data_IF_037883280846
#
_entry.id   IF_037883280846
#
_cell.length_a   1.000
_cell.length_b   1.000
_cell.length_c   1.000
_cell.angle_alpha   90.00
_cell.angle_beta   90.00
_cell.angle_gamma   90.00
#
_symmetry.space_group_name_H-M   'P 1'
#
loop_
_entity.id
_entity.type
_entity.pdbx_description
1 polymer ?
#
# COMPACT_ATOMS: atom_id res chain seq x y z
N UNK A 1 113.06 -19.87 -34.42
CA UNK A 1 111.35 -19.71 -33.13
C UNK A 1 110.12 -18.53 -33.61
N UNK A 2 111.07 -17.58 -33.82
CA UNK A 2 109.92 -16.37 -34.54
C UNK A 2 109.05 -17.10 -35.39
N UNK A 3 109.69 -17.53 -37.14
CA UNK A 3 108.92 -17.97 -38.13
C UNK A 3 107.80 -18.97 -37.96
N UNK A 4 108.31 -20.06 -36.73
CA UNK A 4 107.59 -21.50 -36.72
C UNK A 4 106.03 -20.52 -35.93
N UNK A 5 106.55 -19.89 -35.21
CA UNK A 5 104.99 -19.19 -34.44
C UNK A 5 104.18 -18.81 -35.23
N UNK A 6 103.89 -17.85 -36.49
CA UNK A 6 103.84 -17.26 -37.87
C UNK A 6 103.07 -18.55 -38.80
N UNK A 7 103.93 -19.58 -38.90
CA UNK A 7 103.42 -20.98 -39.62
C UNK A 7 102.07 -21.05 -38.79
N UNK A 8 102.44 -21.66 -37.54
CA UNK A 8 101.49 -21.88 -36.43
C UNK A 8 100.49 -21.01 -36.70
N UNK A 9 100.69 -19.66 -36.37
CA UNK A 9 98.72 -18.90 -36.44
C UNK A 9 98.68 -18.92 -37.89
N UNK A 10 99.46 -19.17 -39.08
CA UNK A 10 98.37 -19.32 -40.27
C UNK A 10 97.48 -20.64 -40.61
N UNK A 11 98.21 -21.56 -39.63
CA UNK A 11 97.46 -23.16 -39.70
C UNK A 11 96.32 -23.51 -38.88
N UNK A 12 96.25 -22.30 -38.01
CA UNK A 12 94.94 -22.15 -37.04
C UNK A 12 93.51 -21.27 -37.82
N UNK A 13 94.10 -20.34 -38.92
CA UNK A 13 93.13 -19.70 -39.19
C UNK A 13 92.58 -20.18 -40.28
N UNK A 14 92.99 -21.12 -40.86
CA UNK A 14 91.99 -22.09 -42.06
C UNK A 14 91.39 -23.31 -41.22
N UNK A 15 90.69 -23.09 -39.86
CA UNK A 15 89.76 -24.26 -39.15
C UNK A 15 88.56 -23.40 -38.77
N UNK A 16 88.55 -22.19 -39.66
CA UNK A 16 86.99 -21.55 -38.96
C UNK A 16 86.24 -21.69 -40.14
N UNK A 17 85.82 -23.01 -40.68
CA UNK A 17 84.79 -23.53 -41.23
C UNK A 17 83.42 -22.77 -40.43
N UNK A 18 82.94 -21.86 -41.01
CA UNK A 18 81.46 -21.27 -40.01
C UNK A 18 80.18 -22.58 -40.32
N UNK A 19 80.12 -23.12 -39.33
CA UNK A 19 79.05 -24.13 -39.57
C UNK A 19 77.52 -23.03 -40.06
N UNK A 20 77.31 -23.24 -41.23
CA UNK A 20 75.61 -22.43 -41.71
C UNK A 20 75.01 -23.70 -41.55
N UNK A 21 73.91 -22.91 -40.68
CA UNK A 21 73.04 -24.18 -39.83
C UNK A 21 71.85 -23.72 -41.25
N UNK A 22 71.86 -25.12 -41.96
CA UNK A 22 70.45 -25.37 -42.82
C UNK A 22 69.05 -24.64 -42.16
N UNK A 23 68.82 -24.10 -40.91
CA UNK A 23 67.80 -23.09 -40.25
C UNK A 23 68.30 -22.34 -39.35
N UNK A 24 67.78 -21.36 -39.44
CA UNK A 24 67.19 -20.09 -38.67
C UNK A 24 66.52 -19.85 -38.48
N UNK A 25 66.77 -19.19 -37.12
CA UNK A 25 65.44 -18.42 -36.29
C UNK A 25 66.14 -17.31 -36.34
N UNK A 26 64.96 -16.51 -36.22
CA UNK A 26 65.41 -14.61 -36.81
C UNK A 26 64.02 -13.97 -35.46
N UNK A 27 64.05 -12.47 -34.99
CA UNK A 27 63.07 -11.82 -34.61
C UNK A 27 64.01 -10.62 -34.87
N UNK A 28 62.38 -10.00 -35.37
CA UNK A 28 62.55 -8.64 -35.69
C UNK A 28 62.93 -7.46 -34.56
N UNK A 29 62.53 -7.56 -33.10
CA UNK A 29 62.93 -7.14 -31.34
C UNK A 29 63.19 -8.39 -30.57
N UNK A 30 63.95 -8.04 -29.78
CA UNK A 30 64.30 -8.77 -28.37
C UNK A 30 63.25 -8.00 -27.31
N UNK A 31 62.96 -6.89 -27.35
CA UNK A 31 62.58 -5.98 -26.29
C UNK A 31 61.04 -5.53 -26.87
N UNK A 32 59.99 -5.81 -26.39
CA UNK A 32 58.59 -5.67 -26.65
C UNK A 32 58.36 -5.25 -25.28
N UNK A 33 56.60 -4.03 -25.29
CA UNK A 33 56.10 -3.80 -24.77
C UNK A 33 54.85 -4.63 -24.29
N UNK A 34 54.52 -5.06 -23.04
CA UNK A 34 53.29 -5.83 -22.86
C UNK A 34 52.21 -5.74 -23.61
N UNK A 35 51.71 -6.96 -24.92
CA UNK A 35 50.81 -6.98 -25.35
C UNK A 35 51.22 -6.52 -26.89
N UNK A 36 52.78 -5.53 -26.96
CA UNK A 36 53.08 -5.45 -28.28
C UNK A 36 53.72 -6.80 -28.89
N UNK A 37 53.15 -6.40 -30.41
CA UNK A 37 53.41 -7.68 -31.58
C UNK A 37 54.54 -7.93 -31.87
N UNK A 38 55.42 -9.23 -32.23
CA UNK A 38 56.91 -9.13 -32.71
C UNK A 38 57.08 -10.30 -33.74
N UNK A 39 57.47 -10.12 -34.45
CA UNK A 39 57.64 -11.42 -36.03
C UNK A 39 58.59 -12.29 -35.62
N UNK A 40 58.47 -13.35 -35.10
CA UNK A 40 59.26 -14.63 -35.45
C UNK A 40 59.47 -15.24 -36.40
N UNK A 41 60.33 -15.38 -37.13
CA UNK A 41 60.97 -15.97 -38.85
C UNK A 41 61.67 -17.20 -38.64
N UNK A 42 60.92 -18.26 -39.17
CA UNK A 42 61.99 -19.53 -39.60
C UNK A 42 62.37 -19.53 -40.82
N UNK A 43 63.79 -19.64 -40.90
CA UNK A 43 64.14 -19.55 -42.53
C UNK A 43 65.09 -21.09 -42.50
N UNK A 44 64.56 -21.90 -43.72
CA UNK A 44 64.85 -23.29 -43.95
C UNK A 44 65.62 -23.11 -44.90
N UNK A 45 66.93 -23.71 -45.54
CA UNK A 45 67.73 -23.26 -46.59
C UNK A 45 67.48 -24.93 -47.73
N UNK A 46 65.75 -25.13 -47.94
CA UNK A 46 65.57 -26.20 -48.84
C UNK A 46 64.00 -25.91 -48.71
N UNK A 47 63.78 -26.73 -49.87
CA UNK A 47 62.31 -26.70 -50.79
C UNK A 47 61.63 -27.72 -50.58
N UNK A 48 62.37 -28.84 -50.77
CA UNK A 48 61.32 -30.02 -50.45
C UNK A 48 61.66 -30.55 -49.40
N UNK A 49 60.57 -31.43 -49.18
CA UNK A 49 60.10 -32.24 -47.56
C UNK A 49 60.42 -31.94 -46.91
N UNK A 50 60.66 -30.60 -46.75
CA UNK A 50 60.66 -29.76 -45.20
C UNK A 50 59.51 -30.01 -44.61
N UNK A 51 59.38 -29.81 -43.12
CA UNK A 51 58.12 -30.07 -42.35
C UNK A 51 58.58 -29.09 -41.07
N UNK A 52 57.89 -28.07 -40.54
CA UNK A 52 58.18 -27.07 -39.71
C UNK A 52 57.09 -27.67 -38.33
N UNK A 53 57.96 -27.30 -37.13
CA UNK A 53 57.21 -27.56 -35.78
C UNK A 53 55.93 -26.93 -35.73
N UNK A 54 54.98 -27.04 -35.08
CA UNK A 54 54.17 -26.68 -34.66
C UNK A 54 54.29 -25.64 -33.12
N UNK A 55 54.61 -24.46 -33.12
CA UNK A 55 54.71 -23.48 -32.26
C UNK A 55 53.95 -23.64 -30.66
N UNK A 56 54.34 -24.27 -29.68
CA UNK A 56 53.66 -24.35 -28.21
C UNK A 56 54.31 -23.50 -27.29
N UNK A 57 54.63 -22.45 -27.15
CA UNK A 57 55.48 -21.33 -26.04
C UNK A 57 55.10 -21.13 -25.01
N UNK A 58 56.04 -21.43 -23.93
CA UNK A 58 55.45 -20.50 -23.00
C UNK A 58 56.00 -19.02 -21.74
N UNK A 59 54.28 -18.52 -21.81
CA UNK A 59 54.47 -17.05 -21.75
C UNK A 59 54.56 -16.43 -22.96
N UNK A 60 54.78 -16.65 -24.16
CA UNK A 60 54.53 -15.61 -25.01
C UNK A 60 53.60 -16.88 -26.00
N UNK A 61 52.57 -15.72 -26.70
CA UNK A 61 51.61 -16.19 -27.31
C UNK A 61 52.14 -16.30 -28.62
N UNK A 62 51.19 -17.26 -29.38
CA UNK A 62 51.20 -17.17 -31.22
C UNK A 62 49.46 -16.43 -31.73
N UNK A 63 49.98 -15.29 -32.21
CA UNK A 63 48.89 -14.61 -32.41
C UNK A 63 48.09 -15.03 -33.42
N UNK A 64 49.17 -15.36 -34.83
CA UNK A 64 49.12 -15.68 -36.07
C UNK A 64 49.91 -16.20 -36.59
N UNK A 65 49.85 -17.08 -37.63
CA UNK A 65 50.85 -17.88 -38.87
C UNK A 65 50.32 -17.33 -39.91
N UNK A 66 51.80 -16.42 -40.54
CA UNK A 66 51.62 -15.82 -41.40
C UNK A 66 51.97 -16.89 -43.05
N UNK A 67 51.69 -16.79 -43.72
CA UNK A 67 51.49 -17.99 -44.98
C UNK A 67 52.86 -18.25 -45.08
N UNK A 68 53.19 -19.48 -45.95
CA UNK A 68 54.20 -20.28 -46.08
C UNK A 68 54.71 -19.25 -47.42
N UNK A 69 56.44 -18.47 -47.47
CA UNK A 69 56.71 -17.88 -48.25
C UNK A 69 58.13 -18.88 -49.26
N UNK A 70 58.56 -18.85 -50.53
CA UNK A 70 59.60 -19.23 -51.10
C UNK A 70 60.28 -18.28 -52.01
N UNK A 71 61.53 -18.25 -51.43
CA UNK A 71 62.67 -17.22 -51.52
C UNK A 71 63.81 -17.62 -52.08
N UNK A 72 64.26 -17.73 -53.53
CA UNK A 72 65.54 -17.91 -53.72
C UNK A 72 66.25 -19.29 -52.96
N UNK A 73 65.25 -20.39 -53.45
CA UNK A 73 65.47 -22.01 -52.69
C UNK A 73 65.69 -21.73 -51.12
N UNK A 74 65.25 -20.77 -50.40
CA UNK A 74 64.63 -20.81 -48.82
C UNK A 74 63.47 -21.14 -48.93
N UNK A 75 62.29 -21.23 -47.46
CA UNK A 75 61.40 -21.38 -47.16
C UNK A 75 61.64 -20.50 -46.39
N UNK A 76 60.38 -19.70 -46.17
CA UNK A 76 59.92 -18.84 -45.10
C UNK A 76 58.99 -18.92 -44.62
N UNK A 77 58.77 -19.49 -42.78
CA UNK A 77 57.52 -19.39 -42.17
C UNK A 77 58.00 -17.96 -41.08
N UNK A 78 56.44 -17.25 -41.64
CA UNK A 78 56.61 -15.97 -40.24
C UNK A 78 55.27 -16.49 -39.24
N UNK A 79 55.53 -15.92 -37.82
CA UNK A 79 54.76 -16.00 -36.74
C UNK A 79 54.62 -14.69 -36.34
N UNK A 80 53.45 -14.38 -35.81
CA UNK A 80 53.41 -12.76 -35.28
C UNK A 80 53.02 -13.59 -33.85
N UNK A 81 53.84 -13.00 -33.00
CA UNK A 81 53.77 -13.64 -31.60
C UNK A 81 53.97 -12.43 -30.84
N UNK A 82 52.71 -12.34 -29.22
CA UNK A 82 53.14 -11.63 -28.48
C UNK A 82 53.08 -12.48 -26.70
N UNK A 83 53.29 -10.99 -25.96
CA UNK A 83 53.10 -11.74 -24.43
C UNK A 83 52.49 -10.35 -23.48
N UNK A 84 51.89 -11.18 -23.15
CA UNK A 84 50.83 -10.44 -21.77
C UNK A 84 51.46 -10.30 -19.99
N UNK A 85 52.53 -10.59 -19.63
CA UNK A 85 53.37 -11.01 -18.69
C UNK A 85 54.21 -9.99 -19.00
N UNK A 86 54.89 -9.20 -18.20
CA UNK A 86 56.33 -8.58 -17.84
C UNK A 86 57.31 -9.54 -17.73
N UNK A 87 58.56 -9.88 -18.20
CA UNK A 87 59.47 -10.66 -18.20
C UNK A 87 60.77 -10.67 -18.69
N UNK A 88 61.74 -11.97 -18.45
CA UNK A 88 62.37 -12.50 -19.63
C UNK A 88 61.74 -14.13 -20.08
N UNK A 89 61.81 -13.94 -21.54
CA UNK A 89 61.05 -15.30 -21.73
C UNK A 89 61.98 -15.82 -22.91
N UNK A 90 62.37 -17.01 -22.65
CA UNK A 90 63.12 -17.53 -23.72
C UNK A 90 61.62 -18.33 -24.94
N UNK A 91 61.85 -18.44 -26.21
CA UNK A 91 61.96 -19.35 -27.00
C UNK A 91 62.44 -19.94 -27.53
N UNK A 92 62.24 -21.71 -26.78
CA UNK A 92 63.00 -22.48 -26.82
C UNK A 92 63.41 -23.23 -28.42
N UNK A 93 64.61 -24.06 -28.47
CA UNK A 93 64.73 -24.31 -29.78
C UNK A 93 63.48 -24.68 -30.57
N UNK A 94 63.67 -24.95 -31.64
CA UNK A 94 62.65 -25.41 -32.88
C UNK A 94 62.81 -26.51 -33.39
N UNK A 95 62.31 -27.58 -33.47
CA UNK A 95 62.76 -28.87 -34.25
C UNK A 95 62.15 -29.20 -36.24
N UNK A 96 63.23 -28.42 -36.86
CA UNK A 96 62.78 -28.82 -38.24
C UNK A 96 63.10 -30.03 -39.00
N UNK A 97 62.22 -30.68 -39.77
CA UNK A 97 62.94 -31.85 -40.39
C UNK A 97 62.93 -31.58 -42.36
N UNK A 98 64.34 -31.50 -42.37
CA UNK A 98 64.58 -31.40 -43.54
C UNK A 98 65.21 -32.75 -44.26
N UNK A 99 64.41 -33.27 -45.13
CA UNK A 99 64.41 -34.99 -45.42
C UNK A 99 64.98 -36.14 -44.64
N UNK A 100 63.95 -35.66 -43.68
CA UNK A 100 64.27 -37.09 -42.09
C UNK A 100 65.23 -36.67 -41.74
N UNK A 101 66.13 -35.61 -41.94
CA UNK A 101 66.92 -35.15 -40.99
C UNK A 101 66.57 -34.25 -39.79
N UNK A 102 66.65 -34.13 -38.74
CA UNK A 102 66.27 -33.11 -37.96
C UNK A 102 67.13 -32.08 -37.61
N UNK A 103 66.77 -30.78 -37.84
CA UNK A 103 67.63 -29.74 -37.56
C UNK A 103 67.16 -28.85 -36.47
N UNK A 104 67.60 -28.52 -35.56
CA UNK A 104 67.50 -27.47 -34.31
C UNK A 104 67.78 -26.25 -34.75
N UNK A 105 66.68 -25.15 -34.21
CA UNK A 105 66.76 -23.61 -34.25
C UNK A 105 68.07 -23.12 -32.94
N UNK A 106 68.29 -21.60 -33.51
CA UNK A 106 68.79 -21.27 -32.20
C UNK A 106 67.62 -20.97 -31.02
N UNK A 107 67.88 -20.99 -29.58
CA UNK A 107 66.66 -20.30 -28.66
C UNK A 107 67.15 -18.88 -28.63
N UNK A 108 66.32 -18.42 -28.47
CA UNK A 108 65.96 -16.39 -28.34
C UNK A 108 65.13 -15.92 -27.33
N UNK A 109 66.01 -15.04 -26.33
CA UNK A 109 65.42 -14.81 -25.08
C UNK A 109 64.84 -13.01 -25.71
N UNK A 110 63.52 -12.60 -24.93
CA UNK A 110 62.33 -12.05 -25.27
C UNK A 110 62.49 -11.19 -24.34
N UNK A 111 62.78 -9.99 -23.97
CA UNK A 111 62.20 -9.13 -22.90
C UNK A 111 60.75 -8.41 -22.73
N UNK A 112 59.90 -8.92 -21.86
CA UNK A 112 58.83 -8.11 -22.35
C UNK A 112 58.88 -6.99 -21.12
N UNK A 113 58.65 -5.68 -21.37
CA UNK A 113 58.84 -4.52 -20.69
C UNK A 113 57.35 -3.99 -20.02
N UNK A 114 57.37 -3.78 -19.10
CA UNK A 114 56.04 -2.69 -18.56
C UNK A 114 56.11 -1.21 -19.55
N UNK A 115 55.02 -0.71 -19.43
CA UNK A 115 54.98 0.56 -19.80
C UNK A 115 55.31 1.35 -18.55
N UNK A 116 56.19 2.52 -18.01
CA UNK A 116 56.46 3.11 -17.34
C UNK A 116 55.12 4.43 -17.42
N UNK A 117 54.52 4.75 -16.55
CA UNK A 117 53.42 5.36 -15.98
C UNK A 117 54.28 6.50 -15.13
N UNK A 118 54.29 7.52 -15.78
CA UNK A 118 54.60 8.76 -15.00
C UNK A 118 54.12 9.02 -13.92
N UNK A 119 53.66 8.99 -12.98
CA UNK A 119 53.11 9.45 -11.83
C UNK A 119 53.24 10.93 -11.25
N UNK A 120 54.12 11.24 -11.45
CA UNK A 120 54.18 12.82 -11.00
C UNK A 120 53.21 13.71 -11.41
N UNK A 121 52.90 13.33 -12.73
CA UNK A 121 51.82 14.41 -13.53
C UNK A 121 50.49 13.84 -13.31
N UNK A 122 50.25 12.83 -12.49
CA UNK A 122 48.86 12.46 -12.02
C UNK A 122 48.26 13.35 -11.40
N UNK A 123 46.84 13.57 -11.76
CA UNK A 123 46.51 15.21 -10.57
C UNK A 123 45.72 14.09 -9.78
N UNK A 124 46.26 14.46 -8.25
CA UNK A 124 45.72 13.65 -7.27
C UNK A 124 43.77 13.98 -7.14
N UNK A 125 43.21 13.76 -6.68
CA UNK A 125 41.56 13.59 -7.09
C UNK A 125 41.63 13.27 -5.47
N UNK A 126 40.97 14.13 -4.94
CA UNK A 126 40.34 13.77 -3.17
C UNK A 126 39.45 12.56 -3.53
N UNK A 127 39.52 11.71 -2.61
CA UNK A 127 38.76 10.54 -2.01
C UNK A 127 37.01 11.04 -2.76
N UNK A 128 37.00 10.54 -3.97
CA UNK A 128 35.24 10.28 -3.94
C UNK A 128 34.25 10.56 -3.28
N UNK A 129 33.44 10.68 -2.50
CA UNK A 129 32.58 10.50 -1.87
C UNK A 129 31.84 9.34 -2.10
N UNK A 130 30.98 8.88 -1.33
CA UNK A 130 30.18 7.90 -1.16
C UNK A 130 28.85 8.19 -2.50
N UNK A 131 28.53 7.98 -3.55
CA UNK A 131 27.58 8.37 -3.92
C UNK A 131 26.28 7.56 -3.66
N UNK A 132 25.18 8.49 -3.14
CA UNK A 132 23.98 7.45 -3.02
C UNK A 132 23.67 6.76 -4.22
N UNK A 133 23.22 6.14 -3.98
CA UNK A 133 22.16 5.75 -5.43
C UNK A 133 20.88 6.00 -5.32
N UNK A 134 20.18 6.01 -6.51
CA UNK A 134 18.83 6.64 -6.63
C UNK A 134 17.70 5.59 -5.83
N UNK A 135 17.18 6.13 -5.61
CA UNK A 135 16.18 5.66 -4.53
C UNK A 135 15.10 4.68 -5.56
N UNK A 136 14.51 3.54 -5.40
CA UNK A 136 13.86 2.37 -5.64
C UNK A 136 12.64 2.11 -4.88
N UNK A 137 11.70 1.17 -5.97
CA UNK A 137 10.75 0.84 -5.21
C UNK A 137 10.33 0.39 -4.53
N UNK A 138 11.44 -0.51 -4.23
CA UNK A 138 11.60 -1.60 -2.98
C UNK A 138 12.37 -1.50 -2.01
N UNK A 139 12.63 -0.10 -1.42
CA UNK A 139 13.18 0.59 -0.66
C UNK A 139 12.07 1.08 0.07
N UNK A 140 11.46 1.55 -0.49
CA UNK A 140 9.76 2.20 0.36
C UNK A 140 8.34 0.64 0.53
N UNK A 141 8.79 -0.78 0.22
CA UNK A 141 7.84 -1.27 0.04
C UNK A 141 7.52 -1.55 1.76
N UNK A 142 8.77 -1.52 2.84
CA UNK A 142 8.16 -1.70 4.10
C UNK A 142 7.56 -0.42 4.57
N UNK A 143 7.95 0.62 3.91
CA UNK A 143 7.03 2.16 4.56
C UNK A 143 5.78 2.06 3.83
N UNK A 144 5.60 1.09 2.66
CA UNK A 144 4.29 1.51 2.53
C UNK A 144 3.45 0.13 3.29
N UNK A 145 4.33 -0.58 3.72
CA UNK A 145 3.63 -1.55 4.94
C UNK A 145 2.65 -1.02 6.06
N UNK A 146 3.96 -0.09 6.57
CA UNK A 146 3.25 0.66 7.54
C UNK A 146 2.35 1.69 7.50
N UNK A 147 2.25 2.57 6.11
CA UNK A 147 1.04 3.28 5.96
C UNK A 147 0.03 2.66 6.00
N UNK A 148 -0.11 1.45 5.44
CA UNK A 148 -1.28 0.73 5.15
C UNK A 148 -1.39 0.00 6.27
N UNK A 149 -0.88 -0.19 6.93
CA UNK A 149 -1.16 -0.84 8.49
C UNK A 149 -1.78 0.40 9.73
N UNK A 150 -1.36 1.45 9.25
CA UNK A 150 -1.44 2.85 9.84
C UNK A 150 -2.97 3.07 9.64
N UNK A 151 -3.64 2.88 8.15
CA UNK A 151 -4.53 2.80 7.39
C UNK A 151 -5.73 2.26 7.68
N UNK A 152 -5.04 0.88 7.72
CA UNK A 152 -6.61 -0.15 8.57
C UNK A 152 -6.69 0.05 9.78
N UNK A 153 -5.59 0.56 10.58
CA UNK A 153 -5.67 0.47 12.20
C UNK A 153 -6.94 1.79 12.09
N UNK A 154 -6.74 3.12 11.37
CA UNK A 154 -7.56 3.98 11.74
C UNK A 154 -8.56 4.19 11.11
N UNK A 155 -8.72 3.16 9.64
CA UNK A 155 -10.29 2.92 9.33
C UNK A 155 -10.97 2.56 10.07
N UNK A 156 -10.40 1.16 10.77
CA UNK A 156 -10.96 0.56 11.96
C UNK A 156 -11.79 0.88 13.00
N UNK A 157 -10.72 1.89 13.73
CA UNK A 157 -10.89 3.14 14.65
C UNK A 157 -12.29 4.02 14.33
N UNK A 158 -11.69 4.49 13.17
CA UNK A 158 -13.11 5.21 12.58
C UNK A 158 -14.29 4.52 12.72
N UNK A 159 -14.64 3.52 11.74
CA UNK A 159 -15.27 2.26 11.36
C UNK A 159 -16.23 1.99 12.82
N UNK A 160 -15.35 1.62 13.93
CA UNK A 160 -15.93 1.47 15.20
C UNK A 160 -16.83 2.59 16.19
N UNK A 161 -16.18 3.54 16.10
CA UNK A 161 -16.64 5.15 16.46
C UNK A 161 -17.46 5.21 15.65
N UNK A 162 -17.97 5.31 14.26
CA UNK A 162 -18.79 5.87 13.66
C UNK A 162 -20.01 4.57 13.79
N UNK A 163 -19.51 3.50 13.55
CA UNK A 163 -20.60 2.67 13.68
C UNK A 163 -20.92 2.57 15.24
N UNK A 164 -20.23 2.77 16.22
CA UNK A 164 -21.43 2.91 17.28
C UNK A 164 -22.14 3.77 17.70
N UNK A 165 -22.62 4.82 16.71
CA UNK A 165 -23.60 6.09 16.77
C UNK A 165 -25.01 5.46 16.25
N UNK A 166 -24.90 4.81 15.61
CA UNK A 166 -26.54 4.64 15.07
C UNK A 166 -26.79 2.90 14.97
N UNK A 167 -26.13 1.89 16.09
CA UNK A 167 -26.84 0.56 16.03
C UNK A 167 -26.64 0.47 17.35
N UNK A 168 -27.02 1.02 18.47
CA UNK A 168 -27.45 0.45 19.60
C UNK A 168 -28.55 1.53 19.75
N UNK A 169 -29.45 1.48 18.62
CA UNK A 169 -30.80 1.29 19.50
C UNK A 169 -30.99 0.00 19.86
N UNK A 170 -30.45 0.11 21.48
CA UNK A 170 -31.55 -0.83 22.54
C UNK A 170 -32.56 0.52 22.10
N UNK A 171 -33.29 -0.57 21.82
CA UNK A 171 -35.11 -0.16 21.77
C UNK A 171 -35.23 -0.52 23.11
N UNK A 172 -34.76 0.45 23.79
CA UNK A 172 -35.11 1.36 24.85
C UNK A 172 -36.95 1.12 24.55
N UNK A 173 -37.03 -0.35 25.12
CA UNK A 173 -38.75 -0.22 25.63
C UNK A 173 -38.87 1.44 26.10
N UNK A 174 -39.38 2.40 25.09
CA UNK A 174 -40.01 3.20 26.27
C UNK A 174 -40.96 2.49 26.36
N UNK A 175 -40.64 2.42 27.99
CA UNK A 175 -41.34 2.23 29.00
C UNK A 175 -42.49 2.07 29.21
N UNK A 176 -43.52 1.30 27.96
CA UNK A 176 -44.84 1.12 27.96
C UNK A 176 -45.68 2.40 28.77
N UNK A 177 -45.83 3.54 28.62
CA UNK A 177 -46.59 4.56 29.68
C UNK A 177 -47.67 3.48 30.03
N UNK A 178 -48.10 3.47 31.28
CA UNK A 178 -49.50 3.22 31.37
C UNK A 178 -50.30 3.33 30.55
N UNK A 179 -51.16 2.97 30.12
CA UNK A 179 -52.43 3.54 29.25
C UNK A 179 -52.91 5.29 29.82
N UNK A 180 -53.52 5.14 31.03
CA UNK A 180 -53.86 6.63 31.59
C UNK A 180 -52.62 7.66 32.04
N UNK A 181 -51.52 7.21 32.14
CA UNK A 181 -50.17 8.04 32.17
C UNK A 181 -49.84 8.55 30.51
N UNK A 182 -50.15 7.94 29.49
CA UNK A 182 -50.08 8.10 28.04
C UNK A 182 -50.61 9.06 27.38
N UNK A 183 -52.17 8.87 27.74
CA UNK A 183 -53.21 9.55 27.64
C UNK A 183 -53.38 11.12 27.88
N UNK A 184 -52.98 11.22 29.35
CA UNK A 184 -52.66 12.48 29.64
C UNK A 184 -51.17 13.11 29.69
N UNK A 185 -50.73 12.29 28.61
CA UNK A 185 -49.19 12.96 27.98
C UNK A 185 -49.73 13.50 26.71
N UNK A 186 -50.32 12.53 26.28
CA UNK A 186 -50.79 12.82 24.57
C UNK A 186 -51.89 14.10 24.13
N UNK A 187 -52.81 14.25 25.55
CA UNK A 187 -53.77 15.35 25.87
C UNK A 187 -53.02 16.58 25.78
N UNK A 188 -51.89 16.89 26.98
CA UNK A 188 -50.78 17.87 27.10
C UNK A 188 -50.50 17.94 25.78
N UNK A 189 -49.45 17.17 24.76
CA UNK A 189 -49.06 17.37 24.10
C UNK A 189 -50.20 17.43 23.14
N UNK A 190 -51.17 17.73 22.82
CA UNK A 190 -53.00 18.00 21.82
C UNK A 190 -52.54 19.44 22.23
N UNK A 191 -52.64 20.07 23.51
CA UNK A 191 -53.10 21.25 23.25
C UNK A 191 -51.32 22.31 23.20
N UNK A 192 -50.37 21.47 23.28
CA UNK A 192 -49.13 22.48 22.94
C UNK A 192 -49.09 22.56 21.38
N UNK A 193 -50.01 21.82 20.79
CA UNK A 193 -49.87 21.87 19.68
C UNK A 193 -50.67 23.04 18.79
N UNK A 194 -51.22 23.74 19.36
CA UNK A 194 -52.23 24.93 19.34
C UNK A 194 -53.11 24.72 18.14
N UNK A 195 -53.51 23.43 17.64
CA UNK A 195 -54.54 23.16 16.56
C UNK A 195 -55.27 23.66 16.18
N UNK A 196 -56.43 24.10 16.83
CA UNK A 196 -57.86 24.48 16.79
C UNK A 196 -57.24 26.03 17.01
N UNK A 197 -57.20 26.91 17.38
CA UNK A 197 -56.02 28.29 17.32
C UNK A 197 -55.52 28.74 15.91
N UNK A 198 -55.22 27.28 15.23
CA UNK A 198 -54.68 27.67 14.16
C UNK A 198 -55.42 27.07 12.72
N UNK A 199 -56.62 27.13 13.28
CA UNK A 199 -57.86 26.82 12.13
C UNK A 199 -57.87 25.08 12.09
N UNK A 200 -57.21 24.19 12.18
CA UNK A 200 -56.92 23.43 12.03
C UNK A 200 -57.62 22.30 12.93
N UNK A 201 -58.84 22.83 13.39
CA UNK A 201 -60.44 22.42 14.18
C UNK A 201 -60.21 20.82 13.83
N UNK A 202 -61.02 20.00 12.10
CA UNK A 202 -60.72 19.36 12.34
C UNK A 202 -59.65 18.28 12.79
N UNK A 203 -58.20 18.23 12.37
CA UNK A 203 -57.34 17.55 12.94
C UNK A 203 -57.63 17.65 14.49
N UNK A 204 -57.64 18.22 15.40
CA UNK A 204 -57.42 18.35 17.11
C UNK A 204 -58.76 17.71 16.99
N UNK A 205 -59.88 17.33 16.43
CA UNK A 205 -60.71 16.63 17.06
C UNK A 205 -60.68 15.30 16.61
N UNK A 206 -59.92 14.97 15.36
CA UNK A 206 -59.21 14.00 14.93
C UNK A 206 -58.33 13.29 16.41
N UNK A 207 -57.62 14.08 16.67
CA UNK A 207 -56.05 13.56 17.41
C UNK A 207 -56.88 13.39 18.84
N UNK A 208 -57.76 14.15 19.21
CA UNK A 208 -58.04 14.01 20.40
C UNK A 208 -59.46 12.62 20.87
N UNK A 209 -60.11 12.87 19.95
CA UNK A 209 -60.81 11.07 20.02
C UNK A 209 -59.65 10.07 20.21
N UNK A 210 -58.98 9.71 18.99
CA UNK A 210 -58.16 8.81 19.31
C UNK A 210 -57.08 9.03 20.36
N UNK A 211 -57.01 9.84 20.59
CA UNK A 211 -56.04 9.78 22.14
C UNK A 211 -56.76 9.09 23.40
N UNK A 212 -58.69 9.62 23.24
CA UNK A 212 -59.42 8.99 24.16
C UNK A 212 -59.75 7.65 23.79
N UNK A 213 -59.91 6.86 22.53
CA UNK A 213 -59.96 5.69 21.86
C UNK A 213 -58.97 4.85 22.52
N UNK A 214 -58.03 5.10 22.22
CA UNK A 214 -56.54 4.49 22.47
C UNK A 214 -56.58 3.89 23.67
N UNK A 215 -56.50 4.75 24.82
CA UNK A 215 -56.70 4.91 26.11
C UNK A 215 -58.06 3.91 26.46
N UNK A 216 -59.26 4.08 26.06
CA UNK A 216 -60.09 2.88 26.34
C UNK A 216 -59.37 1.81 25.69
N UNK A 217 -59.24 1.53 24.35
CA UNK A 217 -58.98 0.09 23.77
C UNK A 217 -57.37 -0.34 24.62
N UNK A 218 -56.76 0.35 25.23
CA UNK A 218 -55.62 0.02 25.74
C UNK A 218 -55.82 -0.49 27.35
N UNK A 219 -56.43 0.07 27.81
CA UNK A 219 -57.09 -0.09 29.62
C UNK A 219 -57.94 -1.17 29.82
N UNK A 220 -59.02 -0.65 28.72
CA UNK A 220 -60.18 -2.23 28.75
C UNK A 220 -59.98 -3.38 27.82
N UNK A 221 -58.78 -3.18 27.23
CA UNK A 221 -58.59 -4.80 25.60
C UNK A 221 -59.82 -4.60 25.08
N UNK A 222 -60.75 -3.54 24.65
CA UNK A 222 -61.78 -3.71 23.60
C UNK A 222 -61.08 -2.85 22.61
N UNK A 223 -61.53 -2.84 20.87
CA UNK A 223 -61.07 -2.45 19.89
C UNK A 223 -61.98 -1.38 19.44
N UNK A 224 -61.28 -0.42 20.16
CA UNK A 224 -62.44 0.64 20.48
C UNK A 224 -62.03 1.70 18.98
N UNK A 225 -60.39 1.83 18.25
CA UNK A 225 -59.94 2.76 17.70
C UNK A 225 -61.40 2.07 16.02
N UNK A 226 -61.55 0.55 16.26
CA UNK A 226 -62.09 0.01 14.94
C UNK A 226 -63.78 -0.02 15.45
N UNK A 227 -63.91 0.16 16.32
CA UNK A 227 -65.44 0.33 16.44
C UNK A 227 -66.52 1.79 16.04
N UNK A 228 -67.28 1.58 15.85
CA UNK A 228 -68.54 2.52 15.71
C UNK A 228 -68.80 3.22 16.85
N UNK A 229 -69.19 4.61 17.21
CA UNK A 229 -69.08 5.49 18.08
C UNK A 229 -70.29 4.73 18.83
N UNK A 230 -72.13 4.26 18.27
CA UNK A 230 -72.84 3.74 19.09
C UNK A 230 -72.29 2.08 19.68
N UNK A 231 -71.39 1.12 18.78
CA UNK A 231 -71.08 0.00 19.29
C UNK A 231 -70.03 0.05 20.52
N UNK A 232 -69.45 1.47 20.89
CA UNK A 232 -68.31 1.43 21.49
C UNK A 232 -69.12 1.84 22.99
N UNK A 233 -70.17 2.95 23.12
CA UNK A 233 -71.37 3.47 23.73
C UNK A 233 -71.49 1.94 24.26
N UNK A 234 -72.42 1.20 23.75
CA UNK A 234 -73.11 0.08 24.01
C UNK A 234 -72.15 -1.34 24.97
N UNK A 235 -70.90 -1.42 24.11
CA UNK A 235 -70.14 -2.06 24.73
C UNK A 235 -69.74 -1.59 26.69
N UNK A 236 -69.63 -0.37 26.50
CA UNK A 236 -69.03 0.21 27.88
C UNK A 236 -70.36 0.26 28.60
N UNK A 237 -71.37 0.45 28.14
CA UNK A 237 -72.74 0.53 29.27
C UNK A 237 -73.04 -1.20 29.61
N UNK A 238 -72.79 -1.85 29.02
CA UNK A 238 -72.60 -3.52 28.51
C UNK A 238 -71.85 -3.38 30.01
N UNK A 239 -70.61 -3.12 29.64
CA UNK A 239 -69.40 -3.57 30.95
C UNK A 239 -69.70 -3.00 32.37
N UNK A 240 -70.31 -1.50 32.06
CA UNK A 240 -70.66 -0.37 33.38
C UNK A 240 -72.17 -1.43 34.03
N UNK A 241 -72.85 -2.01 33.37
CA UNK A 241 -74.13 -2.96 33.91
C UNK A 241 -73.61 -4.08 34.32
N UNK A 242 -72.76 -5.00 34.21
CA UNK A 242 -71.76 -5.88 34.93
C UNK A 242 -70.75 -5.77 35.32
N UNK A 243 -70.76 -4.59 36.06
CA UNK A 243 -69.51 -3.94 37.15
C UNK A 243 -67.82 -4.68 36.63
N UNK A 244 -67.85 -4.74 35.22
CA UNK A 244 -66.49 -4.94 34.74
C UNK A 244 -65.63 -4.07 34.76
N UNK A 245 -66.21 -2.31 35.00
CA UNK A 245 -65.58 -0.88 34.57
C UNK A 245 -66.49 -0.33 35.82
N UNK A 246 -65.24 0.27 36.68
CA UNK A 246 -65.78 1.55 37.56
C UNK A 246 -66.03 3.10 36.92
N UNK A 247 -67.20 2.93 36.56
CA UNK A 247 -67.53 4.26 35.90
C UNK A 247 -68.62 4.49 35.97
N UNK A 248 -69.28 5.57 35.92
CA UNK A 248 -70.47 6.58 36.20
C UNK A 248 -71.30 6.29 34.56
N UNK A 249 -73.09 6.63 34.44
CA UNK A 249 -73.66 6.73 33.12
C UNK A 249 -73.39 8.01 32.84
N UNK A 250 -73.32 9.15 33.70
CA UNK A 250 -72.80 10.52 33.48
C UNK A 250 -71.23 10.79 32.70
N UNK A 251 -70.72 9.57 33.09
CA UNK A 251 -69.00 9.81 32.18
C UNK A 251 -69.02 8.90 31.22
N UNK A 252 -69.83 7.96 29.91
CA UNK A 252 -70.42 6.99 29.60
C UNK A 252 -71.07 8.18 28.43
N UNK A 253 -72.63 9.07 29.36
CA UNK A 253 -73.22 9.61 28.00
C UNK A 253 -72.08 10.94 27.98
N UNK A 254 -71.21 11.58 28.85
CA UNK A 254 -70.25 12.62 28.51
C UNK A 254 -69.12 12.11 27.15
N UNK A 255 -68.59 10.52 27.72
CA UNK A 255 -68.20 10.07 26.08
C UNK A 255 -68.90 10.26 25.22
N UNK A 256 -70.39 9.95 25.26
CA UNK A 256 -71.29 9.64 24.01
C UNK A 256 -71.00 11.17 22.87
N UNK A 257 -71.47 12.24 23.83
CA UNK A 257 -71.68 13.31 23.44
C UNK A 257 -70.32 14.28 22.84
N UNK A 258 -69.19 13.67 23.66
CA UNK A 258 -67.95 14.14 22.32
C UNK A 258 -67.73 13.36 21.35
N UNK A 259 -67.84 12.09 21.24
CA UNK A 259 -67.63 11.44 19.96
C UNK A 259 -68.70 11.92 19.11
N UNK A 260 -69.83 12.08 19.53
CA UNK A 260 -70.89 12.66 18.62
C UNK A 260 -70.22 14.28 18.11
N UNK A 261 -69.58 14.98 19.10
CA UNK A 261 -69.53 16.14 18.64
C UNK A 261 -68.13 16.26 17.66
N UNK A 262 -67.12 15.45 17.90
CA UNK A 262 -66.15 15.08 17.08
C UNK A 262 -66.75 14.56 15.68
N UNK A 263 -67.63 13.94 15.14
CA UNK A 263 -67.73 13.57 13.93
C UNK A 263 -69.01 14.59 13.39
N UNK A 264 -69.14 15.27 14.33
CA UNK A 264 -70.12 16.56 13.31
C UNK A 264 -69.11 17.38 12.73
N UNK A 265 -68.02 17.50 13.22
CA UNK A 265 -66.89 18.43 12.86
C UNK A 265 -66.47 17.36 11.99
N UNK A 266 -65.84 16.67 11.81
CA UNK A 266 -65.00 15.73 11.04
C UNK A 266 -65.70 15.86 9.72
N UNK A 267 -67.10 15.24 9.98
CA UNK A 267 -67.50 14.66 8.97
C UNK A 267 -68.69 16.07 8.24
N UNK A 268 -69.61 16.51 9.09
CA UNK A 268 -70.11 17.87 8.97
C UNK A 268 -70.17 19.05 8.78
N UNK A 269 -68.36 19.50 9.08
CA UNK A 269 -67.63 20.04 9.09
C UNK A 269 -68.12 21.34 9.72
N UNK A 270 -69.22 21.01 10.77
CA UNK A 270 -69.90 21.91 12.19
C UNK A 270 -68.24 22.32 12.77
N UNK A 271 -68.46 23.92 13.18
CA UNK A 271 -67.76 24.65 13.61
C UNK A 271 -67.62 24.90 14.88
N UNK A 272 -67.24 24.45 15.86
CA UNK A 272 -67.71 24.67 17.41
C UNK A 272 -66.97 26.09 17.77
N UNK A 273 -67.92 26.66 18.84
CA UNK A 273 -66.96 27.98 19.43
C UNK A 273 -65.94 27.65 20.64
N UNK A 274 -65.07 28.20 20.82
CA UNK A 274 -63.67 28.03 21.62
C UNK A 274 -64.09 27.46 22.73
N UNK A 275 -65.11 28.00 23.64
CA UNK A 275 -65.57 27.42 24.70
C UNK A 275 -65.93 25.98 24.74
N UNK A 276 -66.62 25.86 23.64
CA UNK A 276 -66.96 24.49 23.52
C UNK A 276 -65.87 23.02 23.11
N UNK A 277 -64.99 23.75 22.72
CA UNK A 277 -63.92 23.22 22.17
C UNK A 277 -63.18 22.61 23.47
N UNK A 278 -62.86 23.87 24.51
CA UNK A 278 -62.40 23.91 25.56
C UNK A 278 -62.62 22.60 26.43
N UNK A 279 -64.13 22.81 26.35
CA UNK A 279 -65.27 21.79 27.11
C UNK A 279 -64.69 21.07 26.67
N UNK A 280 -64.91 20.45 25.37
CA UNK A 280 -64.41 19.04 24.80
C UNK A 280 -63.08 18.17 25.55
N UNK A 281 -62.54 19.34 26.02
CA UNK A 281 -61.13 18.92 26.34
C UNK A 281 -61.14 18.27 27.98
N UNK A 282 -61.95 18.97 28.44
CA UNK A 282 -61.97 18.73 30.10
C UNK A 282 -63.03 17.43 30.20
N UNK A 283 -63.72 17.35 29.05
CA UNK A 283 -64.85 16.06 29.23
C UNK A 283 -63.80 15.26 28.52
N UNK A 284 -62.79 14.87 27.90
CA UNK A 284 -61.72 14.21 27.01
C UNK A 284 -60.95 13.79 28.83
N UNK A 285 -60.49 14.44 29.65
CA UNK A 285 -59.48 14.66 30.56
C UNK A 285 -60.86 13.94 31.36
N UNK A 286 -61.89 14.34 31.51
CA UNK A 286 -63.00 13.64 32.79
C UNK A 286 -62.96 11.72 32.48
N UNK A 287 -63.21 11.58 30.94
CA UNK A 287 -63.43 10.06 30.90
C UNK A 287 -61.83 9.47 31.10
N UNK A 288 -60.89 9.59 30.99
CA UNK A 288 -59.65 9.16 31.35
C UNK A 288 -59.46 9.01 32.24
N UNK A 289 -60.20 10.06 33.42
CA UNK A 289 -59.29 10.06 35.12
C UNK A 289 -60.88 9.17 35.60
N UNK A 290 -61.84 8.79 34.87
CA UNK A 290 -62.76 8.03 35.56
C UNK A 290 -63.35 6.82 35.20
N UNK A 291 -62.63 6.31 34.45
CA UNK A 291 -62.98 4.71 33.37
C UNK A 291 -61.86 4.03 33.71
N UNK A 292 -62.04 3.13 34.68
CA UNK A 292 -61.14 2.11 35.14
C UNK A 292 -61.71 0.74 35.10
N UNK A 293 -60.42 -0.36 35.02
CA UNK A 293 -61.14 -1.53 35.51
C UNK A 293 -61.70 -1.71 36.84
N UNK A 294 -62.58 -2.64 36.84
CA UNK A 294 -62.82 -2.99 38.01
C UNK A 294 -62.09 -4.44 38.26
N UNK A 295 -60.77 -4.63 39.18
CA UNK A 295 -60.54 -5.94 38.90
C UNK A 295 -60.70 -6.36 40.50
N UNK A 296 -61.06 -7.42 40.93
CA UNK A 296 -60.63 -7.97 41.72
C UNK A 296 -59.41 -8.79 41.60
N UNK A 297 -58.62 -9.06 42.17
CA UNK A 297 -56.99 -9.32 41.86
C UNK A 297 -57.23 -10.82 41.85
N UNK A 298 -56.82 -10.97 40.57
CA UNK A 298 -56.23 -12.21 40.06
C UNK A 298 -54.79 -12.11 39.76
N UNK A 299 -53.88 -12.16 40.38
CA UNK A 299 -52.68 -12.53 40.54
C UNK A 299 -52.08 -12.95 39.46
N UNK A 300 -51.63 -12.90 38.15
CA UNK A 300 -51.15 -13.87 36.98
C UNK A 300 -50.60 -12.66 36.31
N UNK A 301 -49.81 -11.43 36.42
CA UNK A 301 -48.83 -11.12 35.68
C UNK A 301 -47.21 -10.94 36.50
N UNK A 302 -46.98 -11.63 36.44
CA UNK A 302 -45.56 -11.81 36.72
C UNK A 302 -44.27 -10.30 36.47
N UNK A 303 -44.61 -9.64 38.24
CA UNK A 303 -44.06 -8.52 38.57
C UNK A 303 -42.41 -9.00 38.10
N UNK A 304 -41.52 -8.98 37.17
CA UNK A 304 -40.27 -9.27 37.58
C UNK A 304 -40.00 -7.67 37.85
N UNK A 305 -38.94 -7.80 39.20
CA UNK A 305 -38.88 -6.07 39.48
C UNK A 305 -37.82 -6.07 38.44
N UNK A 306 -38.25 -4.64 37.41
CA UNK A 306 -37.56 -4.26 37.15
C UNK A 306 -36.24 -3.52 37.64
N UNK A 307 -35.20 -4.08 37.16
CA UNK A 307 -34.24 -3.53 38.00
C UNK A 307 -33.58 -2.30 37.49
N UNK A 308 -33.60 -1.50 37.87
CA UNK A 308 -32.81 0.13 37.60
C UNK A 308 -31.83 0.17 37.56
N UNK A 309 -31.05 -0.25 36.49
CA UNK A 309 -29.90 0.07 36.08
C UNK A 309 -29.77 1.58 35.81
N UNK A 310 -29.57 2.40 36.82
CA UNK A 310 -29.03 3.35 36.23
C UNK A 310 -28.09 3.64 35.48
N UNK A 311 -28.32 3.93 34.18
CA UNK A 311 -27.39 4.06 33.35
C UNK A 311 -26.17 4.65 33.54
N UNK A 312 -24.66 3.92 33.34
CA UNK A 312 -23.87 4.10 33.88
C UNK A 312 -23.78 5.38 32.87
N UNK A 313 -23.22 6.92 33.34
CA UNK A 313 -22.86 7.54 32.28
C UNK A 313 -21.70 7.47 31.81
N UNK A 314 -21.90 7.01 30.60
CA UNK A 314 -20.95 6.82 29.66
C UNK A 314 -20.78 7.99 29.12
N UNK A 315 -20.18 8.44 29.81
CA UNK A 315 -19.38 10.42 28.73
C UNK A 315 -19.56 9.90 27.82
N UNK A 316 -19.82 10.65 26.70
CA UNK A 316 -19.90 10.84 25.37
C UNK A 316 -18.02 11.37 25.10
N UNK A 317 -17.79 10.52 24.22
CA UNK A 317 -16.25 10.86 24.19
C UNK A 317 -15.68 12.02 24.30
N UNK A 318 -15.27 12.78 24.67
CA UNK A 318 -15.28 14.18 25.21
C UNK A 318 -14.85 14.98 23.84
N UNK A 319 -15.26 16.55 23.30
CA UNK A 319 -14.56 16.78 21.91
C UNK A 319 -13.41 16.22 22.01
N UNK A 320 -12.50 16.21 23.06
CA UNK A 320 -11.28 15.70 23.12
C UNK A 320 -10.47 14.84 22.50
N UNK A 321 -11.59 13.67 22.50
CA UNK A 321 -11.23 12.34 21.83
C UNK A 321 -10.90 12.50 20.29
N UNK A 322 -12.29 13.55 19.78
CA UNK A 322 -12.17 13.39 18.45
C UNK A 322 -11.45 14.58 17.74
N UNK A 323 -11.21 15.27 18.97
CA UNK A 323 -9.55 16.73 18.23
C UNK A 323 -8.48 15.72 18.56
N UNK A 324 -8.06 14.98 19.35
CA UNK A 324 -7.00 13.90 19.24
C UNK A 324 -7.28 12.96 18.44
N UNK A 325 -8.06 12.32 17.73
CA UNK A 325 -8.02 11.94 16.33
C UNK A 325 -7.98 12.27 15.19
N UNK A 326 -8.31 13.70 14.92
CA UNK A 326 -8.12 14.86 13.83
C UNK A 326 -6.53 14.49 14.00
N UNK A 327 -5.85 15.08 15.11
CA UNK A 327 -4.28 15.58 15.58
C UNK A 327 -3.76 14.44 15.03
N UNK A 328 -4.09 13.27 14.87
CA UNK A 328 -2.77 12.38 14.94
C UNK A 328 -2.91 12.03 13.01
N UNK A 329 -4.12 12.01 12.85
CA UNK A 329 -4.58 11.96 11.35
C UNK A 329 -3.34 12.74 10.86
N UNK A 330 -3.62 14.42 11.23
CA UNK A 330 -2.93 15.49 10.78
C UNK A 330 -1.30 15.26 10.80
N UNK A 331 -0.72 14.43 11.52
CA UNK A 331 0.18 14.14 12.10
C UNK A 331 0.96 13.20 11.14
N UNK A 332 -0.14 12.33 11.14
CA UNK A 332 0.35 11.05 9.86
C UNK A 332 0.57 11.78 8.75
N UNK A 333 -0.56 12.63 8.39
CA UNK A 333 -0.41 13.10 6.63
C UNK A 333 0.70 14.03 6.57
N UNK A 334 0.91 14.68 7.58
CA UNK A 334 2.34 15.69 7.73
C UNK A 334 3.45 14.47 7.63
N UNK A 335 3.78 13.66 8.20
CA UNK A 335 4.94 12.59 8.30
C UNK A 335 4.80 12.08 6.91
N UNK A 336 4.18 11.71 5.77
CA UNK A 336 3.59 10.87 4.47
C UNK A 336 4.22 12.06 3.90
N UNK A 337 3.87 13.41 4.17
CA UNK A 337 3.93 14.47 2.98
C UNK A 337 5.35 14.64 3.16
N UNK A 338 5.89 14.98 4.72
CA UNK A 338 7.28 14.98 5.06
C UNK A 338 8.30 14.35 4.11
N UNK A 339 8.32 12.79 3.89
CA UNK A 339 8.93 11.59 3.69
C UNK A 339 8.81 11.83 1.88
N UNK A 340 7.64 12.18 1.48
CA UNK A 340 7.55 12.56 -0.04
C UNK A 340 8.08 13.55 -0.71
N UNK A 341 8.17 14.63 -0.03
CA UNK A 341 9.03 15.79 -0.33
C UNK A 341 10.31 15.41 -0.17
N UNK A 342 11.24 14.75 0.43
CA UNK A 342 12.35 14.08 0.60
C UNK A 342 12.55 13.21 -0.64
N UNK A 343 11.57 12.97 -1.54
CA UNK A 343 11.36 11.67 -2.77
C UNK A 343 11.39 12.89 -3.79
N UNK A 344 10.50 13.63 -3.90
CA UNK A 344 10.72 14.75 -4.77
C UNK A 344 11.96 15.27 -4.98
N UNK A 345 12.84 14.67 -6.32
CA UNK A 345 14.25 15.56 -6.38
C UNK A 345 14.13 17.17 -6.34
N UNK A 346 15.01 17.77 -5.79
CA UNK A 346 15.40 19.02 -5.88
C UNK A 346 15.63 19.36 -7.26
N UNK A 347 14.55 19.93 -8.22
CA UNK A 347 14.81 20.05 -9.29
C UNK A 347 15.36 21.42 -9.76
N UNK A 348 16.60 21.77 -8.81
CA UNK A 348 17.13 22.88 -9.10
C UNK A 348 18.37 23.04 -8.62
N UNK A 349 19.33 22.21 -9.22
CA UNK A 349 20.79 22.72 -9.83
C UNK A 349 21.01 23.31 -10.81
N UNK A 350 20.87 24.66 -10.91
CA UNK A 350 20.90 25.81 -12.27
C UNK A 350 22.18 25.07 -13.24
N UNK A 351 21.87 24.89 -14.58
CA UNK A 351 22.95 24.01 -15.51
C UNK A 351 23.43 25.25 -15.52
N UNK A 352 24.44 25.10 -15.35
CA UNK A 352 25.88 25.90 -15.32
C UNK A 352 26.35 25.32 -16.90
N UNK A 353 26.40 26.06 -17.53
CA UNK A 353 26.92 26.00 -18.85
C UNK A 353 28.20 25.31 -18.64
N UNK A 354 28.61 24.16 -19.27
CA UNK A 354 30.03 23.52 -19.23
C UNK A 354 30.37 24.33 -20.17
N UNK A 355 31.52 24.94 -20.09
CA UNK A 355 32.74 25.84 -21.04
C UNK A 355 33.51 24.54 -21.65
N UNK A 356 33.34 24.32 -22.60
CA UNK A 356 34.63 23.93 -23.50
C UNK A 356 35.95 24.24 -23.46
N UNK A 357 36.38 23.51 -22.99
CA UNK A 357 38.07 23.53 -22.65
C UNK A 357 38.49 23.12 -24.19
N UNK A 358 39.32 23.68 -25.20
CA UNK A 358 39.93 23.27 -26.22
C UNK A 358 40.99 22.18 -25.80
#
# INVERSE_FOLDING_TARGET
MKKILLYIALFYSTWSIAQTSAVKAEVDTTNIRIGEQFEYKISVDATDNVILPKLELKGIEVVDSLGLDTLKSKLIQRYILTGFDSGAYYIPQQQVFIRNQAHLTDSLLINIATVKIDTTQIKKFPIKGIKGEPYQFDDYKNTLFWILAIILVVTTVLYFALKRSDTDEIKTREQLLNPYQEAVRNLKLLDEKLLWQNNKVKQYYSELTDIVRNFIERELNVPALETTTSGLIETLSDFSETNFILTDKDTIQSLHKLLQQADLVKFAKSKPLAHEIEADRNIAKHIVDNIKPNIEVEESAEIHPVVIVEKPNVKKPSILIRIISIILILVITALIAFSLSKVIPKSNSLKTPVTNVQ
#
